data_IF_691033271388
#
_entry.id   IF_691033271388
#
_cell.length_a   1.000
_cell.length_b   1.000
_cell.length_c   1.000
_cell.angle_alpha   90.00
_cell.angle_beta   90.00
_cell.angle_gamma   90.00
#
_symmetry.space_group_name_H-M   'P 1'
#
loop_
_entity.id
_entity.type
_entity.pdbx_description
1 polymer ?
#
# COMPACT_ATOMS: atom_id res chain seq x y z
N UNK A 1 7.05 3.30 14.27
CA UNK A 1 6.39 5.08 13.86
C UNK A 1 7.20 5.60 15.51
N UNK A 2 7.00 5.00 16.85
CA UNK A 2 7.89 5.97 17.59
C UNK A 2 9.26 5.86 17.82
N UNK A 3 9.91 5.15 16.89
CA UNK A 3 11.52 5.24 16.63
C UNK A 3 11.56 5.57 15.45
N UNK A 4 10.81 5.68 14.48
CA UNK A 4 11.13 7.25 13.49
C UNK A 4 10.26 8.49 13.70
N UNK A 5 10.60 8.68 15.12
CA UNK A 5 9.59 10.59 15.79
C UNK A 5 8.44 10.20 14.72
N UNK A 6 7.23 9.07 14.72
CA UNK A 6 5.83 9.49 14.30
C UNK A 6 5.24 9.11 14.69
N UNK A 7 3.69 9.49 15.68
CA UNK A 7 3.39 9.30 16.36
C UNK A 7 1.65 9.36 16.03
N UNK A 8 1.34 9.27 14.52
CA UNK A 8 0.08 8.97 13.56
C UNK A 8 -0.34 7.24 14.01
N UNK A 9 -1.44 7.38 14.16
CA UNK A 9 -2.38 6.02 14.42
C UNK A 9 -2.05 4.93 13.49
N UNK A 10 -1.60 3.51 13.29
CA UNK A 10 -1.85 2.52 11.86
C UNK A 10 -3.25 2.64 11.53
N UNK A 11 -3.84 2.78 10.31
CA UNK A 11 -4.68 2.99 10.12
C UNK A 11 -5.19 1.65 9.03
N UNK A 12 -4.35 0.63 9.24
CA UNK A 12 -4.66 -0.54 7.98
C UNK A 12 -5.55 -1.07 9.24
N UNK A 13 -6.88 -2.01 8.69
CA UNK A 13 -7.46 -2.94 8.97
C UNK A 13 -7.71 -4.07 8.79
N UNK A 14 -7.89 -4.66 9.97
CA UNK A 14 -7.55 -6.08 9.91
C UNK A 14 -9.11 -6.73 10.08
N UNK A 15 -9.54 -7.81 9.16
CA UNK A 15 -11.25 -8.34 9.25
C UNK A 15 -11.05 -9.97 8.44
N UNK A 16 -12.20 -10.73 8.22
CA UNK A 16 -12.49 -11.89 7.73
C UNK A 16 -12.32 -11.44 6.25
N UNK A 17 -11.60 -12.37 5.68
CA UNK A 17 -11.74 -12.18 3.92
C UNK A 17 -13.52 -12.21 3.47
N UNK A 18 -13.33 -10.92 2.66
CA UNK A 18 -15.09 -11.02 2.24
C UNK A 18 -14.93 -11.31 0.69
N UNK A 19 -16.41 -11.87 -0.18
CA UNK A 19 -16.06 -12.16 -1.39
C UNK A 19 -15.54 -11.36 -2.32
N UNK A 20 -14.42 -11.32 -3.67
CA UNK A 20 -14.00 -10.94 -3.81
C UNK A 20 -14.17 -10.75 -5.62
N UNK A 21 -14.38 -9.55 -5.96
CA UNK A 21 -15.04 -9.32 -7.17
C UNK A 21 -14.02 -8.69 -7.89
N UNK A 22 -13.99 -9.15 -9.49
CA UNK A 22 -12.86 -8.37 -10.28
C UNK A 22 -13.28 -6.65 -10.62
N UNK A 23 -12.39 -6.42 -10.68
CA UNK A 23 -12.23 -5.07 -11.06
C UNK A 23 -12.60 -5.19 -12.88
N UNK A 24 -13.07 -4.49 -13.37
CA UNK A 24 -12.88 -3.53 -14.58
C UNK A 24 -11.33 -4.59 -16.08
N UNK A 25 -11.63 -4.95 -16.91
CA UNK A 25 -10.75 -5.27 -17.24
C UNK A 25 -9.16 -3.84 -17.68
N UNK A 26 -9.94 -3.24 -17.81
CA UNK A 26 -9.01 -1.70 -18.00
C UNK A 26 -7.86 -1.56 -17.02
N UNK A 27 -8.64 -2.28 -15.86
CA UNK A 27 -7.67 -2.26 -14.08
C UNK A 27 -6.65 -3.22 -13.99
N UNK A 28 -7.19 -4.56 -14.95
CA UNK A 28 -5.86 -5.65 -14.87
C UNK A 28 -4.65 -5.14 -15.65
N UNK A 29 -3.88 -5.43 -14.45
CA UNK A 29 -2.37 -5.18 -14.67
C UNK A 29 -2.07 -3.66 -15.47
N UNK A 30 -3.04 -2.70 -15.02
CA UNK A 30 -2.84 -1.50 -15.65
C UNK A 30 -1.53 -0.69 -15.96
N UNK A 31 -0.61 -0.81 -14.63
CA UNK A 31 0.56 -0.44 -14.69
C UNK A 31 1.26 -0.79 -15.85
N UNK A 32 1.21 -2.30 -16.00
CA UNK A 32 2.00 -2.90 -16.77
C UNK A 32 1.54 -2.20 -18.70
N UNK A 33 0.18 -2.20 -18.25
CA UNK A 33 -0.37 -2.06 -19.93
C UNK A 33 -0.21 -0.25 -20.28
N UNK A 34 0.63 0.77 -18.89
CA UNK A 34 0.68 1.98 -19.02
C UNK A 34 2.23 1.88 -18.41
N UNK A 35 2.86 1.90 -19.24
CA UNK A 35 4.38 1.91 -18.36
C UNK A 35 5.18 3.26 -17.96
N UNK A 36 4.69 4.47 -18.43
CA UNK A 36 4.48 6.24 -17.85
C UNK A 36 3.31 6.57 -16.69
N UNK A 37 2.83 5.45 -16.56
CA UNK A 37 1.56 5.20 -15.34
C UNK A 37 2.10 5.19 -14.25
N UNK A 38 2.00 5.79 -13.28
CA UNK A 38 2.27 6.31 -12.07
C UNK A 38 1.11 6.26 -10.98
N UNK A 39 1.34 5.25 -9.88
CA UNK A 39 -0.20 5.48 -8.73
C UNK A 39 0.32 6.55 -7.70
N UNK A 40 0.78 7.62 -8.00
CA UNK A 40 1.14 8.11 -6.53
C UNK A 40 1.69 7.67 -5.54
N UNK A 41 2.42 6.95 -5.52
CA UNK A 41 2.44 6.57 -3.84
C UNK A 41 3.44 6.77 -3.47
N UNK A 42 3.47 7.89 -2.49
CA UNK A 42 4.38 9.07 -1.57
C UNK A 42 4.97 8.12 -0.31
N UNK A 43 4.70 6.70 0.61
CA UNK A 43 5.08 6.07 1.15
C UNK A 43 4.83 7.30 2.51
N UNK A 44 5.31 7.03 3.73
CA UNK A 44 6.23 7.82 5.25
C UNK A 44 7.25 7.57 5.49
N UNK A 45 7.85 7.18 4.90
CA UNK A 45 9.89 7.45 5.06
C UNK A 45 9.95 6.87 6.13
N UNK A 46 9.27 5.59 6.58
CA UNK A 46 9.74 4.86 7.93
C UNK A 46 10.03 3.37 7.39
N UNK A 47 11.01 2.61 7.85
CA UNK A 47 11.77 1.58 7.78
C UNK A 47 11.92 0.84 8.96
N UNK A 48 11.35 -0.84 8.97
CA UNK A 48 11.77 -1.33 9.76
C UNK A 48 13.20 -1.60 10.20
N UNK A 49 13.49 -1.39 11.73
CA UNK A 49 14.51 -1.24 12.56
C UNK A 49 15.23 -3.20 12.09
N UNK A 50 16.83 -2.61 11.86
CA UNK A 50 16.82 -4.13 11.65
C UNK A 50 16.72 -5.17 12.60
N UNK A 51 16.36 -6.09 12.46
CA UNK A 51 16.75 -7.43 13.45
C UNK A 51 17.74 -7.55 14.75
N UNK A 52 17.56 -7.42 15.89
CA UNK A 52 18.87 -7.55 16.95
C UNK A 52 19.77 -8.83 17.57
#
# INVERSE_FOLDING_TARGET
MLAADDDRHITTEIANATPFYYAEDDHQQYLHKNPYGYCGIGGIGVCLPPEA
#
